data_IF_499420591631
#
_entry.id   IF_499420591631
#
_cell.length_a   1.000
_cell.length_b   1.000
_cell.length_c   1.000
_cell.angle_alpha   90.00
_cell.angle_beta   90.00
_cell.angle_gamma   90.00
#
_symmetry.space_group_name_H-M   'P 1'
#
loop_
_entity.id
_entity.type
_entity.pdbx_description
1 polymer ?
#
# COMPACT_ATOMS: atom_id res chain seq x y z
N UNK A 1 14.37 0.46 -8.89
CA UNK A 1 14.46 -0.27 -8.09
C UNK A 1 16.30 -1.01 -7.50
N UNK A 2 16.83 -0.74 -8.80
CA UNK A 2 18.70 -0.91 -8.68
C UNK A 2 19.07 -0.01 -7.48
N UNK A 3 18.62 1.20 -7.83
CA UNK A 3 19.05 1.82 -6.23
C UNK A 3 19.03 1.76 -5.17
N UNK A 4 17.67 0.85 -5.04
CA UNK A 4 17.50 0.38 -3.28
C UNK A 4 18.48 -0.55 -3.46
N UNK A 5 18.64 -1.75 -4.23
CA UNK A 5 19.51 -2.98 -4.08
C UNK A 5 20.96 -2.45 -3.75
N UNK A 6 21.67 -1.31 -4.58
CA UNK A 6 22.78 -0.93 -4.04
C UNK A 6 23.04 -0.55 -2.74
N UNK A 7 21.69 0.30 -2.55
CA UNK A 7 21.96 0.96 -1.46
C UNK A 7 21.87 -0.45 -0.16
N UNK A 8 21.60 -1.41 -0.02
CA UNK A 8 21.66 -2.57 0.42
C UNK A 8 20.55 -2.72 1.58
N UNK A 9 19.25 -2.10 0.61
CA UNK A 9 18.38 -2.72 1.22
C UNK A 9 17.53 -3.99 1.01
N UNK A 10 17.07 -5.02 2.02
CA UNK A 10 16.51 -5.74 2.29
C UNK A 10 14.92 -5.76 2.13
N UNK A 11 14.36 -5.35 2.80
CA UNK A 11 12.60 -5.22 3.00
C UNK A 11 12.05 -3.62 2.96
N UNK A 12 11.56 -3.33 2.03
CA UNK A 12 11.09 -2.09 1.84
C UNK A 12 9.38 -2.12 2.53
N UNK A 13 9.09 -0.95 3.16
CA UNK A 13 7.62 -0.82 4.09
C UNK A 13 7.10 0.51 3.51
N UNK A 14 6.05 -0.19 3.02
CA UNK A 14 5.13 0.99 1.99
C UNK A 14 4.11 1.50 3.47
N UNK A 15 3.81 2.81 3.02
CA UNK A 15 2.75 3.38 3.53
C UNK A 15 1.53 2.85 3.20
N UNK A 16 0.38 3.04 3.87
CA UNK A 16 -0.69 2.19 3.47
C UNK A 16 -1.37 2.92 1.85
N UNK A 17 -1.65 2.02 0.90
CA UNK A 17 -1.61 2.73 -0.22
C UNK A 17 -3.70 1.80 -0.80
N UNK A 18 -4.28 1.39 0.80
CA UNK A 18 -5.74 1.42 -0.03
C UNK A 18 -6.71 2.44 0.17
N UNK A 19 -7.58 1.97 -0.24
CA UNK A 19 -8.58 3.11 -0.64
C UNK A 19 -8.66 4.17 0.51
N UNK A 20 -8.92 5.46 0.42
CA UNK A 20 -9.10 6.45 1.95
C UNK A 20 -9.44 7.40 1.17
N UNK A 21 -9.94 8.78 1.57
CA UNK A 21 -10.12 9.79 1.50
C UNK A 21 -8.72 10.59 1.61
N UNK A 22 -7.99 10.28 2.03
CA UNK A 22 -6.64 10.61 2.24
C UNK A 22 -6.09 11.99 2.98
N UNK A 23 -7.16 12.03 4.33
CA UNK A 23 -7.06 13.00 5.18
C UNK A 23 -5.88 13.43 6.08
N UNK A 24 -5.47 11.83 6.30
CA UNK A 24 -4.70 11.19 7.33
C UNK A 24 -3.36 10.28 6.23
N UNK A 25 -2.83 11.11 4.86
CA UNK A 25 -2.19 10.65 4.47
C UNK A 25 -2.17 8.60 3.82
N UNK A 26 -3.58 8.32 4.18
CA UNK A 26 -3.61 6.79 3.50
C UNK A 26 -4.08 6.32 4.78
N UNK A 27 -3.78 7.12 6.38
CA UNK A 27 -3.84 5.79 7.24
C UNK A 27 -5.51 5.49 7.51
N UNK A 28 -6.43 6.75 7.24
CA UNK A 28 -7.91 6.75 7.37
C UNK A 28 -8.51 5.70 6.36
N UNK A 29 -8.04 4.74 6.61
CA UNK A 29 -8.80 3.77 5.53
C UNK A 29 -10.26 3.32 5.43
N UNK A 30 -11.00 3.63 4.24
CA UNK A 30 -12.04 3.91 3.96
C UNK A 30 -12.37 1.85 3.08
N UNK A 31 -11.94 1.24 2.67
CA UNK A 31 -11.64 0.02 2.28
C UNK A 31 -10.32 -0.94 1.83
N UNK A 32 -10.15 -1.96 2.65
CA UNK A 32 -8.99 -2.77 2.55
C UNK A 32 -8.70 -3.40 1.31
N UNK A 33 -9.59 -3.50 0.12
CA UNK A 33 -9.77 -4.35 -0.63
C UNK A 33 -9.69 -3.41 -2.21
N UNK A 34 -9.23 -2.14 -1.82
CA UNK A 34 -9.46 -1.55 -2.93
C UNK A 34 -8.37 -0.29 -2.93
N UNK A 35 -7.83 0.13 -4.14
CA UNK A 35 -6.54 0.65 -4.15
C UNK A 35 -6.71 2.46 -3.99
N UNK A 36 -6.25 2.79 -3.43
CA UNK A 36 -6.00 4.64 -3.47
C UNK A 36 -5.93 5.26 -4.88
N UNK A 37 -6.58 6.27 -5.57
CA UNK A 37 -6.55 6.64 -6.87
C UNK A 37 -5.19 6.98 -7.37
N UNK A 38 -4.42 7.84 -6.01
CA UNK A 38 -2.84 8.41 -6.51
C UNK A 38 -1.89 6.84 -6.45
N UNK A 39 -2.11 5.62 -5.95
CA UNK A 39 -1.95 4.42 -6.33
C UNK A 39 -1.94 3.68 -7.31
N UNK A 40 -2.89 4.15 -8.19
CA UNK A 40 -3.44 3.54 -9.55
C UNK A 40 -4.00 2.65 -8.56
N UNK A 41 -3.74 1.10 -9.31
CA UNK A 41 -4.71 -0.23 -9.34
C UNK A 41 -3.65 -1.53 -9.08
N UNK A 42 -4.67 -2.27 -9.06
CA UNK A 42 -3.70 -3.31 -8.35
C UNK A 42 -2.45 -4.33 -9.28
N UNK A 43 -2.70 -3.66 -10.62
CA UNK A 43 -1.51 -4.01 -12.01
C UNK A 43 -0.36 -3.55 -11.30
N UNK A 44 -0.34 -1.74 -11.42
CA UNK A 44 0.87 -1.87 -10.64
C UNK A 44 1.45 -1.71 -9.38
N UNK A 45 0.64 -2.33 -8.30
CA UNK A 45 1.19 -2.77 -7.65
C UNK A 45 1.75 -4.47 -7.66
N UNK A 46 1.09 -5.43 -8.30
CA UNK A 46 1.60 -6.44 -8.97
C UNK A 46 3.10 -6.15 -9.31
N UNK A 47 3.05 -5.12 -10.66
CA UNK A 47 4.32 -5.02 -11.06
C UNK A 47 5.69 -4.52 -9.97
N UNK A 48 4.95 -3.80 -8.81
CA UNK A 48 6.11 -3.63 -8.10
C UNK A 48 6.22 -4.26 -6.98
N UNK A 49 5.29 -5.48 -6.35
CA UNK A 49 6.18 -6.63 -5.92
C UNK A 49 6.90 -7.52 -7.02
N UNK A 50 6.80 -7.31 -8.03
CA UNK A 50 7.03 -8.57 -8.82
C UNK A 50 8.83 -7.99 -8.84
N UNK A 51 9.20 -6.69 -9.09
CA UNK A 51 10.50 -5.97 -8.80
C UNK A 51 11.24 -6.21 -8.32
N UNK A 52 10.54 -5.78 -6.94
CA UNK A 52 11.14 -6.52 -5.56
C UNK A 52 11.64 -7.34 -5.53
N UNK A 53 10.75 -8.61 -5.41
CA UNK A 53 11.35 -9.95 -5.48
C UNK A 53 12.15 -10.45 -6.74
N UNK A 54 11.84 -10.13 -7.83
CA UNK A 54 13.01 -9.97 -8.91
C UNK A 54 14.85 -9.70 -8.19
N UNK A 55 15.13 -8.66 -7.53
CA UNK A 55 16.38 -8.42 -6.54
C UNK A 55 16.38 -8.98 -5.33
N UNK A 56 15.57 -10.60 -5.26
CA UNK A 56 15.90 -10.91 -3.83
C UNK A 56 15.20 -9.87 -2.64
N UNK A 57 14.42 -8.74 -2.64
CA UNK A 57 13.91 -8.06 -1.85
C UNK A 57 12.63 -8.72 -1.48
N UNK A 58 12.57 -7.80 -0.21
CA UNK A 58 10.79 -8.40 0.21
C UNK A 58 10.25 -6.99 0.46
N UNK A 59 8.76 -6.96 0.64
CA UNK A 59 7.82 -5.79 0.78
C UNK A 59 6.62 -6.45 1.96
N UNK A 60 6.81 -5.18 2.90
CA UNK A 60 5.48 -5.60 3.60
C UNK A 60 4.50 -4.17 3.48
N UNK A 61 3.79 -4.29 4.55
CA UNK A 61 2.51 -3.29 3.85
C UNK A 61 2.03 -2.70 6.01
N UNK A 62 1.91 -1.33 5.52
CA UNK A 62 1.24 -1.14 6.46
C UNK A 62 0.05 -1.58 7.16
N UNK A 63 -0.92 -2.05 7.87
CA UNK A 63 -2.18 -2.84 8.39
C UNK A 63 -2.73 -1.84 9.38
N UNK A 64 -3.37 -1.00 8.88
CA UNK A 64 -4.01 0.35 9.62
C UNK A 64 -5.77 -0.51 10.12
N UNK A 65 -5.47 -1.08 11.76
CA UNK A 65 -6.67 -1.72 12.21
C UNK A 65 -7.17 -0.97 12.77
N UNK A 66 -6.61 0.41 13.84
CA UNK A 66 -6.77 0.52 15.19
C UNK A 66 -8.20 1.35 14.80
N UNK A 67 -8.08 2.03 13.50
CA UNK A 67 -9.47 2.98 13.08
C UNK A 67 -9.60 2.62 11.23
N UNK A 68 -10.78 3.29 11.59
CA UNK A 68 -11.05 3.03 9.58
C UNK A 68 -12.04 4.68 9.33
N UNK A 69 -12.57 5.03 8.11
CA UNK A 69 -13.46 5.88 8.18
C UNK A 69 -14.76 5.13 7.61
N UNK A 70 -15.98 5.35 8.34
CA UNK A 70 -17.02 5.10 8.00
C UNK A 70 -17.96 6.03 6.99
N UNK A 71 -17.74 4.95 5.66
CA UNK A 71 -18.22 6.08 4.67
C UNK A 71 -19.37 5.17 4.26
N UNK A 72 -20.61 6.03 4.33
CA UNK A 72 -22.20 5.28 4.64
C UNK A 72 -22.15 4.72 3.39
N UNK A 73 -21.80 4.08 2.31
CA UNK A 73 -21.68 3.16 1.03
C UNK A 73 -21.27 1.59 1.51
N UNK A 74 -19.81 2.08 2.32
CA UNK A 74 -18.96 0.65 2.64
C UNK A 74 -19.30 0.09 3.83
N UNK A 75 -20.27 -0.61 3.95
CA UNK A 75 -20.95 -1.14 5.31
C UNK A 75 -19.55 -2.30 6.25
N UNK A 76 -18.22 -2.40 5.46
CA UNK A 76 -17.26 -3.36 6.09
C UNK A 76 -15.97 -1.98 6.02
N UNK A 77 -15.53 -1.77 6.92
CA UNK A 77 -14.83 -1.97 8.01
C UNK A 77 -15.42 -2.87 8.55
#
# INVERSE_FOLDING_TARGET
MDYFKELGVDVLRLNPFYRSPDIDNGYDISNYYAIMEKAQDFEVFNRLVSEIHARDMKVIMDLVVNHCIYQQKIKDC
#
